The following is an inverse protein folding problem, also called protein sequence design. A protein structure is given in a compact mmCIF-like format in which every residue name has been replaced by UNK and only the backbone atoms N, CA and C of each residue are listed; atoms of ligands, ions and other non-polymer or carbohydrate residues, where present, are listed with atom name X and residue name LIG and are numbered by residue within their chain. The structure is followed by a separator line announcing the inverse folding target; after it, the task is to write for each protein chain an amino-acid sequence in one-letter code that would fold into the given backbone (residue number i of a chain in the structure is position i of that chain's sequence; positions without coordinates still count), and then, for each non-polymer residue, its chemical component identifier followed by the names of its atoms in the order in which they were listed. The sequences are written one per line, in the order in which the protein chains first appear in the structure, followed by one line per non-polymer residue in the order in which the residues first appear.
data_IF_306446752311
#
_entry.id   IF_306446752311
#
_cell.length_a   1.000
_cell.length_b   1.000
_cell.length_c   1.000
_cell.angle_alpha   90.00
_cell.angle_beta   90.00
_cell.angle_gamma   90.00
#
_symmetry.space_group_name_H-M   'P 1'
#
loop_
_entity.id
_entity.type
_entity.pdbx_description
1 polymer ?
#
# COMPACT_ATOMS: atom_id res chain seq x y z
N UNK A 1 24.52 10.03 -33.11
CA UNK A 1 23.77 8.61 -32.53
C UNK A 1 24.92 8.14 -31.85
N UNK A 2 24.34 7.60 -30.12
CA UNK A 2 25.59 7.51 -29.39
C UNK A 2 25.53 5.60 -29.41
N UNK A 3 26.62 5.50 -29.83
CA UNK A 3 26.57 4.14 -29.83
C UNK A 3 26.46 3.35 -28.34
N UNK A 4 25.30 2.80 -27.65
CA UNK A 4 25.61 2.33 -26.20
C UNK A 4 26.26 0.98 -26.54
N UNK A 5 27.53 1.05 -25.83
CA UNK A 5 28.32 -0.87 -25.63
C UNK A 5 27.55 -1.84 -24.90
N UNK A 6 27.39 -2.79 -25.97
CA UNK A 6 26.81 -3.61 -24.98
C UNK A 6 27.30 -4.07 -23.72
N UNK A 7 28.81 -4.16 -23.46
CA UNK A 7 29.89 -3.94 -22.63
C UNK A 7 29.74 -3.41 -21.63
N UNK A 8 28.83 -2.34 -21.82
CA UNK A 8 28.68 -1.28 -20.77
C UNK A 8 27.39 -0.82 -19.79
N UNK A 9 26.84 -1.46 -21.00
CA UNK A 9 25.47 -1.87 -20.30
C UNK A 9 25.14 -3.08 -18.96
N UNK A 10 26.06 -4.23 -19.77
CA UNK A 10 26.30 -5.34 -18.51
C UNK A 10 26.71 -5.22 -17.37
N UNK A 11 28.06 -4.19 -17.56
CA UNK A 11 29.40 -3.46 -16.45
C UNK A 11 28.14 -2.77 -15.30
N UNK A 12 27.47 -1.79 -15.91
CA UNK A 12 26.80 -1.00 -14.98
C UNK A 12 25.62 -1.96 -14.52
N UNK A 13 24.76 -2.94 -15.05
CA UNK A 13 23.84 -3.69 -14.52
C UNK A 13 24.34 -4.46 -13.32
N UNK A 14 25.79 -5.20 -13.64
CA UNK A 14 26.19 -5.71 -12.75
C UNK A 14 26.92 -5.17 -11.24
N UNK A 15 27.03 -3.66 -11.22
CA UNK A 15 27.70 -3.02 -10.66
C UNK A 15 26.25 -2.11 -9.78
N UNK A 16 25.20 -2.21 -10.44
CA UNK A 16 23.52 -2.46 -10.04
C UNK A 16 23.04 -3.25 -8.82
N UNK A 17 23.44 -4.44 -9.63
CA UNK A 17 22.95 -6.04 -8.69
C UNK A 17 23.93 -5.90 -7.50
N UNK A 18 25.24 -5.34 -7.19
CA UNK A 18 26.19 -5.64 -6.35
C UNK A 18 25.95 -4.89 -5.10
N UNK A 19 25.29 -3.60 -5.48
CA UNK A 19 24.80 -2.30 -4.66
C UNK A 19 23.84 -2.74 -3.94
N UNK A 20 22.45 -3.44 -4.88
CA UNK A 20 21.50 -3.79 -4.03
C UNK A 20 22.04 -4.60 -2.97
N UNK A 21 22.82 -5.86 -3.41
CA UNK A 21 23.26 -6.82 -2.52
C UNK A 21 23.55 -6.38 -1.19
N UNK A 22 24.40 -5.18 -1.28
CA UNK A 22 25.08 -5.08 -0.18
C UNK A 22 24.64 -3.78 0.43
N UNK A 23 23.06 -3.15 -0.22
CA UNK A 23 22.30 -2.31 0.75
C UNK A 23 22.89 -1.07 0.65
N UNK A 24 24.07 -0.80 0.00
CA UNK A 24 24.10 0.85 -0.25
C UNK A 24 23.66 1.50 -0.30
N UNK A 25 23.32 2.98 -0.58
CA UNK A 25 23.11 4.34 -1.04
C UNK A 25 23.50 4.60 -2.42
N UNK A 26 23.17 4.47 -3.29
CA UNK A 26 23.62 5.04 -4.43
C UNK A 26 22.40 5.72 -5.32
N UNK A 27 22.74 6.39 -6.50
CA UNK A 27 21.87 7.19 -7.73
C UNK A 27 21.83 6.35 -8.95
N UNK A 28 20.99 6.15 -9.58
CA UNK A 28 21.12 5.67 -10.70
C UNK A 28 19.80 6.44 -11.80
N UNK A 29 20.96 7.08 -12.33
CA UNK A 29 20.55 8.11 -13.98
C UNK A 29 20.28 7.79 -15.21
N UNK A 30 19.57 9.17 -15.65
CA UNK A 30 19.36 8.53 -17.60
C UNK A 30 18.19 7.78 -17.47
N UNK A 31 17.57 6.69 -16.52
CA UNK A 31 16.78 5.57 -16.90
C UNK A 31 15.34 6.30 -17.18
N UNK A 32 14.87 5.44 -18.59
CA UNK A 32 13.68 5.96 -19.14
C UNK A 32 12.65 5.25 -18.42
N UNK A 33 11.60 5.35 -18.44
CA UNK A 33 10.13 4.93 -17.93
C UNK A 33 10.50 3.29 -17.68
N UNK A 34 10.70 2.63 -18.47
CA UNK A 34 10.58 1.34 -18.73
C UNK A 34 11.47 0.76 -18.14
N UNK A 35 12.70 0.99 -17.75
CA UNK A 35 14.07 0.62 -17.32
C UNK A 35 14.16 1.09 -15.92
N UNK A 36 13.62 1.66 -15.49
CA UNK A 36 13.16 2.16 -14.20
C UNK A 36 12.09 0.91 -13.56
N UNK A 37 11.35 0.71 -14.05
CA UNK A 37 10.22 -0.77 -14.07
C UNK A 37 10.81 -1.86 -14.18
N UNK A 38 11.62 -2.12 -15.13
CA UNK A 38 12.66 -3.21 -15.07
C UNK A 38 13.69 -3.54 -13.85
N UNK A 39 14.45 -2.38 -13.50
CA UNK A 39 15.18 -1.89 -12.26
C UNK A 39 14.53 -2.43 -10.89
N UNK A 40 13.47 -2.17 -11.01
CA UNK A 40 12.51 -2.14 -9.51
C UNK A 40 12.22 -3.79 -9.51
N UNK A 41 11.32 -4.12 -10.37
CA UNK A 41 11.34 -5.41 -10.59
C UNK A 41 12.36 -6.35 -10.16
N UNK A 42 13.84 -6.00 -10.73
CA UNK A 42 14.87 -6.75 -10.32
C UNK A 42 14.88 -6.46 -8.67
N UNK A 43 15.31 -5.33 -8.07
CA UNK A 43 15.75 -4.84 -6.75
C UNK A 43 14.62 -5.69 -6.34
N UNK A 44 13.48 -6.37 -6.27
CA UNK A 44 12.76 -7.35 -5.65
C UNK A 44 13.25 -8.80 -5.68
N UNK A 45 13.71 -9.24 -7.14
CA UNK A 45 14.25 -10.56 -7.44
C UNK A 45 15.76 -10.75 -6.53
N UNK A 46 16.60 -9.60 -6.21
CA UNK A 46 18.07 -9.47 -5.46
C UNK A 46 17.97 -9.57 -4.04
N UNK A 47 16.81 -8.61 -3.51
CA UNK A 47 16.61 -8.22 -2.02
C UNK A 47 15.78 -9.32 -1.40
N UNK A 48 15.86 -9.47 -0.25
CA UNK A 48 14.41 -10.07 0.12
C UNK A 48 13.83 -9.42 0.97
N UNK A 49 14.14 -8.09 0.85
CA UNK A 49 13.44 -7.05 1.71
C UNK A 49 12.16 -6.57 0.85
N UNK A 50 11.82 -5.50 1.55
CA UNK A 50 9.97 -5.08 0.72
C UNK A 50 10.91 -3.65 0.72
N UNK A 51 10.24 -3.43 -0.87
CA UNK A 51 10.65 -2.44 -1.39
C UNK A 51 9.44 -1.19 -1.34
N UNK A 52 9.93 0.26 -0.87
CA UNK A 52 9.06 1.05 -1.06
C UNK A 52 9.65 2.29 -1.96
N UNK A 53 8.63 2.36 -3.06
CA UNK A 53 9.16 2.99 -4.22
C UNK A 53 8.08 4.36 -3.90
N UNK A 54 9.46 5.44 -3.92
CA UNK A 54 8.34 6.82 -3.85
C UNK A 54 8.17 7.15 -5.49
N UNK A 55 6.96 7.80 -5.36
CA UNK A 55 6.48 8.66 -7.05
C UNK A 55 6.07 10.02 -6.19
N UNK A 56 6.28 10.92 -7.60
CA UNK A 56 5.74 12.15 -7.25
C UNK A 56 4.37 12.44 -7.63
N UNK A 57 3.94 11.45 -8.18
CA UNK A 57 2.26 11.57 -8.18
C UNK A 57 1.80 10.36 -8.26
N UNK A 58 0.32 10.00 -7.38
CA UNK A 58 -0.72 9.05 -7.51
C UNK A 58 -1.04 8.26 -9.00
N UNK A 59 -0.84 9.24 -9.90
CA UNK A 59 -1.04 8.28 -11.50
C UNK A 59 0.31 8.02 -11.99
N UNK A 60 1.36 8.44 -11.52
CA UNK A 60 2.56 7.85 -11.62
C UNK A 60 2.82 6.73 -10.95
N UNK A 61 2.03 6.46 -9.98
CA UNK A 61 2.03 5.14 -9.37
C UNK A 61 1.16 4.05 -9.83
N UNK A 62 -0.18 4.76 -10.05
CA UNK A 62 -0.91 3.69 -11.01
C UNK A 62 -0.11 3.17 -12.05
N UNK A 63 0.13 3.98 -12.75
CA UNK A 63 0.84 3.51 -14.20
C UNK A 63 2.06 2.65 -13.64
N UNK A 64 3.29 2.79 -12.81
CA UNK A 64 3.77 1.98 -12.69
C UNK A 64 3.79 0.77 -12.15
N UNK A 65 2.44 0.51 -11.23
CA UNK A 65 1.21 -0.83 -10.72
C UNK A 65 0.80 -1.36 -11.62
N UNK A 66 0.34 -0.97 -13.16
CA UNK A 66 -0.23 -1.48 -14.23
C UNK A 66 1.22 -1.79 -14.88
N UNK A 67 2.34 -1.56 -15.16
CA UNK A 67 3.07 -1.39 -15.94
C UNK A 67 4.16 -2.84 -15.25
N UNK A 68 4.22 -2.84 -13.96
CA UNK A 68 4.75 -3.90 -12.73
C UNK A 68 3.95 -5.16 -13.33
N UNK A 69 3.22 -5.04 -13.42
CA UNK A 69 2.23 -6.32 -13.69
C UNK A 69 1.89 -7.00 -15.07
N UNK A 70 1.72 -6.18 -16.09
CA UNK A 70 1.39 -6.63 -17.13
C UNK A 70 2.93 -6.89 -17.85
N UNK A 71 3.90 -6.06 -17.26
CA UNK A 71 5.48 -6.14 -18.30
C UNK A 71 6.05 -7.31 -17.73
N UNK A 72 6.11 -7.96 -16.61
CA UNK A 72 6.97 -8.03 -15.29
C UNK A 72 6.19 -9.34 -14.36
N UNK A 73 4.49 -9.23 -14.66
CA UNK A 73 3.89 -10.25 -13.54
C UNK A 73 4.27 -9.86 -11.75
N UNK A 74 4.71 -8.74 -11.67
CA UNK A 74 5.31 -8.54 -10.21
C UNK A 74 3.75 -7.71 -9.68
N UNK A 75 3.56 -8.24 -8.59
CA UNK A 75 2.47 -7.49 -7.40
C UNK A 75 2.93 -6.55 -6.98
N UNK A 76 2.23 -5.20 -7.06
CA UNK A 76 2.19 -4.00 -5.97
C UNK A 76 1.02 -3.62 -5.54
N UNK A 77 1.34 -2.78 -4.34
CA UNK A 77 0.06 -1.76 -3.95
C UNK A 77 0.71 -0.62 -4.06
N UNK A 78 -0.44 0.69 -4.42
CA UNK A 78 -0.37 1.37 -4.46
C UNK A 78 -0.76 2.05 -2.68
N UNK A 79 -0.15 3.20 -2.77
CA UNK A 79 -0.22 3.67 -1.25
C UNK A 79 -1.94 5.38 -1.39
N UNK A 80 -2.46 5.37 -1.07
CA UNK A 80 -3.59 6.10 -1.53
C UNK A 80 -2.89 7.15 -0.58
N UNK A 81 -3.16 8.53 -1.50
CA UNK A 81 -3.39 9.54 -1.00
C UNK A 81 -5.29 10.08 -0.26
N UNK A 82 -5.05 10.52 0.84
CA UNK A 82 -6.54 11.22 1.54
C UNK A 82 -6.18 12.96 1.07
N UNK A 83 -6.97 13.12 0.18
CA UNK A 83 -7.20 14.28 -0.49
C UNK A 83 -8.50 15.21 0.40
N UNK A 84 -7.64 15.82 1.70
CA UNK A 84 -8.45 16.44 3.31
C UNK A 84 -8.08 17.52 2.19
N UNK A 85 -9.15 18.38 2.00
CA UNK A 85 -8.89 20.17 1.60
C UNK A 85 -9.44 20.66 3.02
N UNK A 86 -8.38 21.78 3.59
CA UNK A 86 -8.42 22.45 4.35
C UNK A 86 -9.86 23.26 4.84
N UNK A 87 -10.53 23.37 3.26
CA UNK A 87 -11.55 24.47 2.60
C UNK A 87 -12.87 23.58 3.01
N UNK A 88 -13.06 22.43 2.48
CA UNK A 88 -13.99 21.57 2.29
C UNK A 88 -13.93 20.52 3.91
N UNK A 89 -15.64 20.93 4.32
CA UNK A 89 -16.11 20.07 5.40
C UNK A 89 -16.21 18.69 5.04
N UNK A 90 -15.74 17.63 4.13
CA UNK A 90 -15.90 16.71 3.58
C UNK A 90 -15.56 15.65 4.22
N UNK A 91 -16.24 14.42 4.32
CA UNK A 91 -15.85 13.67 5.44
C UNK A 91 -14.51 12.51 4.70
N UNK A 92 -13.33 12.48 5.27
CA UNK A 92 -12.35 11.04 4.56
C UNK A 92 -13.42 10.68 4.03
N UNK A 93 -12.68 10.00 2.70
CA UNK A 93 -13.06 8.75 2.06
C UNK A 93 -12.40 7.51 2.55
N UNK A 94 -13.74 7.20 3.16
CA UNK A 94 -13.80 5.69 4.22
C UNK A 94 -12.78 4.93 3.38
N UNK A 95 -12.92 4.57 1.75
CA UNK A 95 -12.27 2.91 1.09
C UNK A 95 -10.71 3.64 0.85
N UNK A 96 -10.47 5.04 0.43
CA UNK A 96 -8.52 5.60 0.50
C UNK A 96 -8.14 5.03 1.95
N UNK A 97 -8.80 5.72 3.07
CA UNK A 97 -8.35 5.02 4.56
C UNK A 97 -8.48 3.28 4.65
N UNK A 98 -9.61 2.74 4.01
CA UNK A 98 -9.58 1.65 4.53
C UNK A 98 -8.24 0.23 3.71
N UNK A 99 -7.95 1.22 2.04
CA UNK A 99 -6.97 0.45 1.21
C UNK A 99 -5.60 1.05 2.01
N UNK A 100 -5.38 2.31 2.74
CA UNK A 100 -4.19 2.34 3.15
C UNK A 100 -4.31 1.26 4.81
N UNK A 101 -4.84 1.27 5.57
CA UNK A 101 -4.87 0.46 6.61
C UNK A 101 -4.34 -1.31 5.77
N UNK A 102 -5.05 -1.71 5.10
CA UNK A 102 -4.89 -2.96 4.32
C UNK A 102 -3.70 -3.08 3.53
N UNK A 103 -2.89 -2.05 3.05
CA UNK A 103 -1.56 -2.19 2.92
C UNK A 103 -0.47 -2.26 4.22
N UNK A 104 -0.85 -1.37 5.46
CA UNK A 104 0.21 -1.38 6.25
C UNK A 104 -0.35 -2.61 6.84
N UNK A 105 -1.17 -3.28 7.55
CA UNK A 105 -1.27 -4.76 7.61
C UNK A 105 -0.36 -6.01 6.83
N UNK A 106 -1.36 -5.50 5.47
CA UNK A 106 -0.51 -6.78 4.42
C UNK A 106 0.92 -6.68 4.51
N UNK A 107 1.82 -5.71 4.65
CA UNK A 107 2.65 -5.92 4.40
C UNK A 107 3.38 -6.36 3.07
N UNK A 108 2.97 -5.49 1.91
CA UNK A 108 3.19 -6.33 0.20
C UNK A 108 4.45 -6.01 0.41
N UNK A 109 5.07 -6.68 -1.03
CA UNK A 109 6.59 -6.74 -1.37
C UNK A 109 7.28 -5.22 -1.69
N UNK A 110 6.04 -4.96 -2.69
CA UNK A 110 6.57 -3.84 -3.23
C UNK A 110 5.68 -2.98 -2.55
N UNK A 111 5.62 -1.54 -2.39
CA UNK A 111 4.49 -0.55 -2.13
C UNK A 111 4.86 0.41 -3.34
N UNK A 112 3.91 1.05 -3.91
CA UNK A 112 4.49 2.79 -4.61
C UNK A 112 3.60 3.36 -3.67
N UNK A 113 4.41 4.74 -3.50
CA UNK A 113 3.91 5.54 -2.75
C UNK A 113 4.17 6.91 -3.28
N UNK A 114 2.74 7.81 -3.36
CA UNK A 114 3.07 9.00 -3.96
C UNK A 114 3.86 9.71 -2.71
N UNK A 115 4.32 10.75 -2.90
CA UNK A 115 5.06 11.67 -1.97
C UNK A 115 4.51 12.07 -1.09
N UNK A 116 2.77 12.36 -2.01
CA UNK A 116 1.95 12.98 -0.96
C UNK A 116 1.39 12.36 0.33
N UNK A 117 1.48 11.23 -0.01
CA UNK A 117 0.96 9.80 0.98
C UNK A 117 2.10 9.62 1.99
N UNK A 118 3.32 9.69 2.13
CA UNK A 118 4.40 9.51 2.90
C UNK A 118 4.15 11.12 3.74
N UNK A 119 3.47 11.82 3.67
CA UNK A 119 3.24 13.41 4.72
C UNK A 119 2.21 13.45 5.70
N UNK A 120 1.32 11.64 5.37
CA UNK A 120 0.47 11.62 6.39
C UNK A 120 0.69 10.90 7.44
N UNK A 121 0.11 11.17 8.73
CA UNK A 121 0.76 10.25 9.57
C UNK A 121 0.13 8.83 9.89
N UNK A 122 0.82 7.91 10.12
CA UNK A 122 0.46 6.22 10.12
C UNK A 122 0.78 6.07 11.55
N UNK A 123 -0.46 5.15 11.83
CA UNK A 123 -0.21 4.69 13.32
C UNK A 123 1.15 3.46 13.62
N UNK A 124 1.42 3.37 14.84
CA UNK A 124 2.30 2.58 14.81
C UNK A 124 2.50 0.94 14.67
N UNK A 125 3.07 0.34 13.66
CA UNK A 125 2.68 -1.29 13.91
C UNK A 125 2.07 -2.39 14.44
N UNK A 126 2.21 -2.31 15.81
CA UNK A 126 1.26 -2.85 16.86
C UNK A 126 0.16 -2.04 16.81
N UNK A 127 0.00 -0.83 16.93
CA UNK A 127 -1.84 -0.26 16.68
C UNK A 127 -2.98 -1.39 16.02
N UNK A 128 -2.85 -1.90 15.07
CA UNK A 128 -3.81 -2.08 14.13
C UNK A 128 -3.67 -3.89 14.68
N UNK A 129 -2.90 -4.21 15.42
CA UNK A 129 -2.57 -5.89 15.86
C UNK A 129 -3.93 -5.52 17.50
N UNK A 130 -3.48 -4.70 17.86
CA UNK A 130 -4.14 -4.04 19.44
C UNK A 130 -5.60 -3.69 19.46
N UNK A 131 -6.14 -2.67 17.99
CA UNK A 131 -7.13 -2.28 17.48
C UNK A 131 -7.83 -3.44 16.96
N UNK A 132 -7.70 -4.40 16.28
CA UNK A 132 -8.46 -4.89 15.54
C UNK A 132 -9.21 -5.93 16.36
N UNK A 133 -10.31 -6.30 15.30
CA UNK A 133 -11.24 -6.99 15.90
C UNK A 133 -11.78 -8.17 15.02
N UNK A 134 -11.72 -9.28 15.18
CA UNK A 134 -11.97 -10.15 14.22
C UNK A 134 -13.10 -11.00 14.42
N UNK A 135 -14.08 -10.73 13.21
CA UNK A 135 -15.22 -11.79 13.69
C UNK A 135 -15.63 -12.78 12.42
N UNK A 136 -15.94 -13.93 12.72
CA UNK A 136 -16.23 -15.20 12.15
C UNK A 136 -17.70 -15.36 12.08
N UNK A 137 -18.30 -15.48 10.89
CA UNK A 137 -19.26 -16.62 11.28
C UNK A 137 -19.67 -17.41 12.33
N UNK A 138 -20.00 -17.19 13.59
CA UNK A 138 -21.01 -18.65 14.29
C UNK A 138 -20.47 -17.76 15.32
N UNK A 139 -19.31 -16.87 15.73
CA UNK A 139 -19.29 -16.39 16.67
C UNK A 139 -20.24 -15.13 17.57
N UNK A 140 -20.02 -15.34 18.98
CA UNK A 140 -20.99 -15.09 19.79
C UNK A 140 -20.64 -13.97 20.32
N UNK A 141 -21.40 -12.68 19.88
CA UNK A 141 -20.78 -11.32 19.63
C UNK A 141 -21.75 -10.50 20.92
N UNK A 142 -21.06 -9.96 21.85
CA UNK A 142 -21.54 -8.98 23.04
C UNK A 142 -21.76 -7.87 22.33
N UNK A 143 -23.27 -7.79 21.92
CA UNK A 143 -23.22 -6.08 21.12
C UNK A 143 -22.48 -4.98 21.89
N UNK A 144 -22.87 -4.93 23.01
CA UNK A 144 -22.15 -3.94 24.05
C UNK A 144 -20.43 -3.70 24.12
N UNK A 145 -20.40 -4.43 24.32
CA UNK A 145 -18.71 -4.90 24.19
C UNK A 145 -18.25 -4.31 22.82
N UNK A 146 -19.25 -5.03 21.86
CA UNK A 146 -18.31 -4.14 20.41
C UNK A 146 -18.58 -2.76 20.25
N UNK A 147 -19.56 -2.16 20.76
CA UNK A 147 -20.40 -1.10 20.56
C UNK A 147 -18.97 -0.22 21.55
N UNK A 148 -18.49 -0.23 22.55
CA UNK A 148 -17.01 -0.13 23.37
C UNK A 148 -16.18 0.03 22.78
N UNK A 149 -15.95 -1.70 21.81
CA UNK A 149 -14.54 -1.46 21.22
C UNK A 149 -14.23 -0.55 20.21
N UNK A 150 -15.63 0.01 19.29
CA UNK A 150 -15.68 0.47 18.40
C UNK A 150 -15.90 1.95 18.61
N UNK A 151 -16.19 2.89 19.86
CA UNK A 151 -16.56 3.59 20.02
C UNK A 151 -17.52 4.61 19.56
N UNK A 152 -18.56 3.65 19.23
CA UNK A 152 -19.74 4.08 18.74
C UNK A 152 -20.95 4.22 20.01
N UNK A 153 -21.82 5.16 19.56
CA UNK A 153 -23.07 4.68 20.73
C UNK A 153 -24.18 4.11 21.15
N UNK A 154 -24.58 3.71 21.85
CA UNK A 154 -25.19 2.74 22.10
C UNK A 154 -27.04 2.62 20.88
N UNK A 155 -26.99 4.11 20.95
CA UNK A 155 -28.06 3.98 19.49
C UNK A 155 -27.46 3.30 18.21
N UNK A 156 -26.12 3.48 17.70
CA UNK A 156 -25.98 3.11 16.87
C UNK A 156 -25.85 1.78 16.97
N UNK A 157 -25.34 1.32 17.96
CA UNK A 157 -25.09 -0.42 17.89
C UNK A 157 -26.35 -0.82 17.94
N UNK A 158 -27.81 -0.48 18.73
CA UNK A 158 -28.84 -0.59 18.80
C UNK A 158 -29.58 -1.05 16.88
N UNK A 159 -28.97 -0.05 15.95
CA UNK A 159 -29.45 0.24 14.46
C UNK A 159 -29.08 -0.68 14.16
N UNK A 160 -26.85 -0.84 14.19
CA UNK A 160 -26.33 -2.26 13.60
C UNK A 160 -27.20 -3.92 14.03
N UNK A 161 -27.29 -4.15 15.27
CA UNK A 161 -27.95 -4.87 15.37
C UNK A 161 -29.12 -5.51 15.13
N UNK A 162 -30.31 -4.35 14.98
CA UNK A 162 -31.34 -4.70 14.17
C UNK A 162 -31.32 -4.88 12.69
N UNK A 163 -30.53 -4.44 11.90
CA UNK A 163 -29.78 -4.43 10.50
C UNK A 163 -29.61 -6.09 10.43
N UNK A 164 -28.96 -6.41 10.94
CA UNK A 164 -27.66 -7.33 11.02
C UNK A 164 -29.23 -8.53 11.56
N UNK A 165 -30.09 -8.43 12.47
CA UNK A 165 -31.78 -9.42 12.44
C UNK A 165 -32.12 -9.64 10.79
N UNK A 166 -32.57 -8.38 10.64
CA UNK A 166 -33.55 -8.48 8.94
C UNK A 166 -32.56 -9.13 8.05
N UNK A 167 -31.11 -8.91 7.55
CA UNK A 167 -30.67 -9.96 7.22
C UNK A 167 -30.39 -11.21 7.10
N UNK A 168 -30.10 -11.27 8.41
CA UNK A 168 -30.22 -13.14 9.06
C UNK A 168 -31.77 -13.63 8.77
N UNK A 169 -32.77 -12.95 8.91
CA UNK A 169 -34.05 -13.71 8.69
C UNK A 169 -34.53 -13.59 7.35
N UNK A 170 -33.82 -12.83 6.26
CA UNK A 170 -33.88 -12.63 4.96
C UNK A 170 -33.13 -13.95 4.07
N UNK A 171 -32.24 -14.90 4.01
CA UNK A 171 -31.59 -15.40 3.94
C UNK A 171 -32.16 -17.05 4.09
#
# INVERSE_FOLDING_TARGET
MLMINEDDISRNYEDFRAKVKKDVSFAVTGLTSILRIYLLSKIKAYSKKKVLFVTSTEQNALKYQSDLLSAFNVKSQVMPFQNISMYETVSPNLYDYAQQIKILQSKPDIVLCPVKSLLEKFPQGDFFKKNSLKIKVGDSLDLKELAQNLNITEYEAFVLGNLAKYWTSNL
#
